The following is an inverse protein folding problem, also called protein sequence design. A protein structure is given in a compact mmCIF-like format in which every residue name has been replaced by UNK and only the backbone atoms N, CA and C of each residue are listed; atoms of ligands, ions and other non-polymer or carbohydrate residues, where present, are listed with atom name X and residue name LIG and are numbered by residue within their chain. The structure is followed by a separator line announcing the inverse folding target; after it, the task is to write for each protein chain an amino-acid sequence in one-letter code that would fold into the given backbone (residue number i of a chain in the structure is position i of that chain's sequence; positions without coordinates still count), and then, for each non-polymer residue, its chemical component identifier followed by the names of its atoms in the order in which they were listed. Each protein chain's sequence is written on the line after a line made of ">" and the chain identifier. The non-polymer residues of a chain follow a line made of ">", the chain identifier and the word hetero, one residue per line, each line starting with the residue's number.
data_IF_461466602902
#
_entry.id   IF_461466602902
#
_cell.length_a   1.000
_cell.length_b   1.000
_cell.length_c   1.000
_cell.angle_alpha   90.00
_cell.angle_beta   90.00
_cell.angle_gamma   90.00
#
_symmetry.space_group_name_H-M   'P 1'
#
loop_
_entity.id
_entity.type
_entity.pdbx_description
1 polymer ?
#
# COMPACT_ATOMS: atom_id res chain seq x y z
N UNK A 1 -3.99 -9.45 -10.29
CA UNK A 1 -3.74 -10.28 -8.90
C UNK A 1 -2.33 -10.32 -8.40
N UNK A 2 -2.47 -9.25 -7.66
CA UNK A 2 -0.52 -8.57 -7.48
C UNK A 2 0.33 -9.59 -6.17
N UNK A 3 -0.50 -10.41 -5.61
CA UNK A 3 0.11 -11.51 -4.91
C UNK A 3 0.88 -12.89 -5.59
N UNK A 4 0.83 -12.89 -6.77
CA UNK A 4 2.04 -13.22 -7.73
C UNK A 4 3.11 -12.62 -7.88
N UNK A 5 3.46 -11.24 -7.17
CA UNK A 5 4.87 -10.68 -6.89
C UNK A 5 5.82 -11.77 -6.10
N UNK A 6 6.84 -11.39 -6.71
CA UNK A 6 7.74 -12.93 -5.58
C UNK A 6 7.55 -12.79 -4.37
N UNK A 7 7.37 -11.54 -3.41
CA UNK A 7 7.05 -11.57 -2.30
C UNK A 7 5.75 -11.70 -1.77
N UNK A 8 4.64 -11.68 -3.11
CA UNK A 8 3.51 -11.98 -2.71
C UNK A 8 2.45 -10.23 -1.85
N UNK A 9 2.92 -9.36 -2.97
CA UNK A 9 1.99 -8.31 -2.64
C UNK A 9 3.08 -6.88 -4.07
N UNK A 10 1.69 -6.20 -4.15
CA UNK A 10 2.04 -4.63 -5.05
C UNK A 10 2.98 -4.47 -4.22
N UNK A 11 3.86 -4.43 -2.99
CA UNK A 11 4.59 -3.24 -2.81
C UNK A 11 6.08 -3.80 -3.22
N UNK A 12 6.04 -4.76 -3.91
CA UNK A 12 7.20 -5.76 -3.94
C UNK A 12 8.21 -4.66 -5.30
N UNK A 13 6.82 -4.13 -6.29
CA UNK A 13 6.95 -3.43 -7.34
C UNK A 13 7.92 -1.82 -6.77
N UNK A 14 7.00 -1.21 -6.20
CA UNK A 14 7.94 0.00 -5.22
C UNK A 14 9.03 -0.38 -4.56
N UNK A 15 9.00 -1.17 -4.15
CA UNK A 15 10.09 -1.45 -3.22
C UNK A 15 11.71 -1.62 -3.85
N UNK A 16 11.65 -2.30 -4.50
CA UNK A 16 12.49 -2.74 -5.48
C UNK A 16 12.37 -1.58 -6.86
N UNK A 17 11.66 -0.77 -7.34
CA UNK A 17 12.15 0.57 -8.29
C UNK A 17 12.77 1.52 -7.18
N UNK A 18 12.28 1.62 -6.03
CA UNK A 18 13.00 2.84 -4.87
C UNK A 18 14.66 2.51 -4.66
N UNK A 19 14.77 1.36 -4.18
CA UNK A 19 16.25 0.69 -3.82
C UNK A 19 16.80 0.31 -5.13
N UNK A 20 16.18 0.10 -6.28
CA UNK A 20 17.26 0.19 -7.50
C UNK A 20 17.61 1.26 -8.26
N UNK A 21 16.89 2.34 -7.91
CA UNK A 21 16.79 3.56 -8.20
C UNK A 21 18.14 4.58 -7.40
N UNK A 22 17.61 4.14 -5.95
CA UNK A 22 18.81 4.78 -4.95
C UNK A 22 20.25 4.12 -5.31
N UNK A 23 20.35 3.10 -5.79
CA UNK A 23 21.85 2.28 -5.90
C UNK A 23 22.35 2.74 -7.25
N UNK A 24 21.58 3.16 -7.69
CA UNK A 24 22.01 3.67 -9.34
C UNK A 24 22.24 5.26 -9.36
N UNK A 25 22.09 5.52 -8.39
CA UNK A 25 22.18 7.51 -8.18
C UNK A 25 22.91 7.33 -6.89
N UNK A 26 23.83 6.08 -6.56
CA UNK A 26 24.81 6.13 -5.46
C UNK A 26 24.89 6.56 -3.87
N UNK A 27 23.25 6.39 -3.37
CA UNK A 27 22.84 7.26 -2.63
C UNK A 27 23.04 6.15 -1.49
N UNK A 28 22.63 4.56 -1.75
CA UNK A 28 23.30 3.26 -0.80
C UNK A 28 23.89 2.29 -1.58
N UNK A 29 24.12 1.59 -0.41
CA UNK A 29 25.44 0.92 -0.89
C UNK A 29 25.20 -0.49 0.00
N UNK A 30 25.12 -1.78 -0.36
CA UNK A 30 25.04 -3.52 0.00
C UNK A 30 26.16 -3.45 1.43
N UNK A 31 25.61 -3.97 2.50
CA UNK A 31 26.84 -4.01 3.27
C UNK A 31 27.22 -2.84 3.94
N UNK A 32 26.63 -1.45 3.73
CA UNK A 32 27.32 -0.44 4.09
C UNK A 32 25.94 0.78 4.75
N UNK A 33 24.65 0.70 3.83
CA UNK A 33 23.47 1.06 4.15
C UNK A 33 22.40 0.33 4.76
N UNK A 34 22.10 0.86 5.85
CA UNK A 34 20.68 0.21 6.84
C UNK A 34 19.27 1.02 6.12
N UNK A 35 18.53 -0.31 5.22
CA UNK A 35 17.02 0.09 5.39
C UNK A 35 16.12 0.32 5.99
N UNK A 36 15.67 1.52 6.01
CA UNK A 36 14.68 1.57 7.33
C UNK A 36 13.62 2.15 6.57
N UNK A 37 11.87 1.38 6.75
CA UNK A 37 10.54 1.62 6.46
C UNK A 37 9.77 1.63 8.02
N UNK A 38 8.74 2.73 7.70
CA UNK A 38 7.66 2.34 8.57
C UNK A 38 6.54 2.28 8.44
N UNK A 39 5.78 1.35 8.80
CA UNK A 39 4.62 0.36 7.93
C UNK A 39 3.76 -0.71 8.69
N UNK A 40 2.36 -0.76 8.09
CA UNK A 40 1.13 -1.69 8.55
C UNK A 40 1.43 -3.12 8.04
N UNK A 41 2.54 -3.56 7.20
CA UNK A 41 3.09 -4.79 6.75
C UNK A 41 3.45 -5.07 5.64
N UNK A 42 2.79 -4.98 4.46
CA UNK A 42 3.18 -5.55 3.16
C UNK A 42 4.57 -4.54 2.46
N UNK A 43 4.43 -3.66 2.57
CA UNK A 43 6.14 -2.65 2.62
C UNK A 43 6.80 -3.06 3.21
N UNK A 44 7.02 -3.68 4.73
CA UNK A 44 8.02 -3.83 5.37
C UNK A 44 8.53 -5.68 5.40
N UNK A 45 7.57 -6.06 4.42
CA UNK A 45 7.66 -7.37 3.85
C UNK A 45 8.96 -7.45 2.59
N UNK A 46 8.20 -6.34 2.08
CA UNK A 46 9.10 -6.21 0.48
C UNK A 46 10.65 -5.94 0.61
N UNK A 47 10.52 -4.57 1.73
CA UNK A 47 11.74 -4.22 2.43
C UNK A 47 12.75 -5.19 2.90
N UNK A 48 11.98 -6.07 3.57
CA UNK A 48 13.16 -7.01 4.32
C UNK A 48 13.46 -7.98 3.15
N UNK A 49 12.49 -8.62 2.61
CA UNK A 49 13.12 -9.77 1.33
C UNK A 49 13.96 -8.89 0.50
N UNK A 50 13.73 -7.59 -0.26
CA UNK A 50 14.39 -7.39 -1.23
C UNK A 50 16.07 -6.46 -0.94
N UNK A 51 15.94 -6.37 0.62
CA UNK A 51 16.96 -6.14 1.43
C UNK A 51 18.13 -7.41 1.86
N UNK A 52 17.17 -8.41 2.28
CA UNK A 52 18.28 -9.78 2.48
C UNK A 52 18.59 -10.07 1.06
N UNK A 53 17.69 -10.19 -0.08
CA UNK A 53 18.48 -10.60 -1.59
C UNK A 53 19.90 -9.51 -1.87
N UNK A 54 19.79 -8.49 -1.60
CA UNK A 54 20.85 -7.56 -2.26
C UNK A 54 21.83 -7.34 -0.96
N UNK A 55 21.43 -8.03 0.09
CA UNK A 55 23.16 -6.97 1.07
C UNK A 55 22.78 -6.46 1.79
N UNK A 56 21.70 -6.20 2.40
CA UNK A 56 21.58 -4.88 2.81
C UNK A 56 20.85 -5.41 4.60
N UNK A 57 21.44 -4.70 5.48
CA UNK A 57 20.53 -4.63 7.12
C UNK A 57 19.41 -3.90 6.39
N UNK A 58 18.68 -4.33 7.28
CA UNK A 58 17.11 -3.94 7.24
C UNK A 58 15.84 -3.48 8.90
N UNK A 59 15.79 -2.46 9.19
CA UNK A 59 15.10 -2.27 9.99
C UNK A 59 13.70 -1.53 9.91
N UNK A 60 12.79 -2.31 10.35
CA UNK A 60 11.24 -2.28 10.20
C UNK A 60 10.56 -1.54 11.77
N UNK A 61 10.09 -0.23 11.64
CA UNK A 61 9.03 -0.26 12.31
C UNK A 61 7.48 0.05 12.19
N UNK A 62 7.14 -1.29 12.62
CA UNK A 62 6.18 -2.03 12.72
C UNK A 62 4.80 -1.35 13.47
N UNK A 63 3.66 -1.13 12.62
CA UNK A 63 2.34 -0.60 13.13
C UNK A 63 1.49 -1.34 13.96
N UNK A 64 1.62 -1.16 15.50
CA UNK A 64 0.90 -2.17 16.19
C UNK A 64 -0.61 -2.20 15.66
N UNK A 65 -1.21 -3.87 15.91
CA UNK A 65 -2.40 -4.39 15.43
C UNK A 65 -1.92 -5.25 13.84
N UNK A 66 -0.98 -4.82 13.27
CA UNK A 66 -0.46 -5.73 12.53
C UNK A 66 -0.55 -6.79 12.88
N UNK A 67 -0.84 -7.91 11.78
CA UNK A 67 -0.91 -9.59 11.94
C UNK A 67 0.41 -9.95 12.55
N UNK A 68 0.45 -11.49 12.94
CA UNK A 68 1.42 -12.26 13.62
C UNK A 68 1.98 -12.85 12.34
N UNK A 69 1.84 -12.96 11.47
CA UNK A 69 2.15 -13.42 10.32
C UNK A 69 3.34 -12.51 9.49
N UNK A 70 2.39 -11.41 9.36
CA UNK A 70 3.39 -10.44 8.65
C UNK A 70 4.74 -10.16 9.25
N UNK A 71 4.53 -10.08 10.79
CA UNK A 71 5.60 -9.97 12.11
C UNK A 71 6.64 -11.22 11.39
N UNK A 72 6.49 -12.31 11.53
CA UNK A 72 7.20 -13.40 11.69
C UNK A 72 8.00 -13.20 10.41
N UNK A 73 7.31 -13.25 9.06
CA UNK A 73 7.62 -13.09 7.73
C UNK A 73 8.63 -11.90 7.45
N UNK A 74 8.76 -10.91 8.13
CA UNK A 74 9.72 -10.00 7.88
C UNK A 74 10.88 -10.34 8.83
N UNK A 75 10.75 -11.13 10.07
CA UNK A 75 11.90 -12.16 11.07
C UNK A 75 12.21 -13.17 9.80
N UNK A 76 11.66 -14.06 9.25
CA UNK A 76 12.35 -14.70 8.69
C UNK A 76 13.08 -14.45 7.43
N UNK A 77 12.97 -12.89 7.23
CA UNK A 77 13.87 -12.05 6.23
C UNK A 77 14.95 -12.24 6.97
N UNK A 78 15.20 -11.70 7.79
CA UNK A 78 16.30 -11.64 8.98
C UNK A 78 16.40 -10.12 9.11
N UNK A 79 15.25 -9.45 8.88
CA UNK A 79 14.81 -7.63 9.20
C UNK A 79 14.51 -7.95 10.85
N UNK A 80 15.33 -6.86 11.02
CA UNK A 80 15.36 -6.13 12.56
C UNK A 80 13.78 -5.64 12.97
N UNK A 81 12.77 -6.31 13.16
CA UNK A 81 11.40 -5.51 13.30
C UNK A 81 11.13 -5.36 14.96
N UNK A 82 10.49 -3.85 15.43
CA UNK A 82 10.16 -3.15 16.38
C UNK A 82 8.70 -3.21 16.26
N UNK A 83 7.73 -2.96 16.84
CA UNK A 83 6.81 -2.52 16.75
C UNK A 83 7.02 -1.30 17.58
N UNK A 84 6.04 0.15 17.08
CA UNK A 84 5.49 1.31 17.27
C UNK A 84 5.71 1.45 18.82
N UNK A 85 5.24 0.80 19.36
CA UNK A 85 4.20 0.82 20.66
C UNK A 85 5.53 0.51 22.20
N UNK A 86 6.62 -0.54 21.28
CA UNK A 86 8.01 -0.55 21.65
C UNK A 86 9.05 0.56 21.48
N UNK A 87 8.68 1.36 20.87
CA UNK A 87 10.40 2.28 20.14
C UNK A 87 10.01 3.26 21.08
N UNK A 88 11.48 3.55 21.74
CA UNK A 88 11.24 4.94 23.05
C UNK A 88 11.15 6.07 22.23
N UNK A 89 11.76 6.34 21.18
CA UNK A 89 11.00 7.72 20.65
C UNK A 89 8.99 7.96 20.21
N UNK A 90 9.04 6.71 20.52
CA UNK A 90 7.37 7.07 19.91
C UNK A 90 6.71 7.12 21.52
N UNK A 91 6.80 6.52 22.31
CA UNK A 91 6.80 6.85 24.01
C UNK A 91 7.23 8.43 24.49
N UNK A 92 7.98 9.04 24.11
CA UNK A 92 8.25 10.13 24.23
C UNK A 92 7.51 11.14 23.66
N UNK A 93 7.36 10.98 22.04
CA UNK A 93 6.49 11.62 21.11
C UNK A 93 4.71 11.34 21.20
N UNK A 94 4.91 10.40 22.35
CA UNK A 94 2.82 10.27 22.63
C UNK A 94 2.90 10.57 24.21
N UNK A 95 3.57 11.35 25.21
CA UNK A 95 3.92 11.97 25.66
C UNK A 95 3.53 13.57 25.65
N UNK A 96 4.41 13.82 24.36
CA UNK A 96 3.88 15.10 23.94
C UNK A 96 2.89 15.66 23.11
N UNK A 97 2.53 14.67 22.21
CA UNK A 97 1.49 15.01 21.50
C UNK A 97 -0.11 14.52 22.23
N UNK A 98 0.40 14.40 23.22
CA UNK A 98 -1.41 14.34 24.30
C UNK A 98 -1.74 12.92 23.61
N UNK A 99 -1.20 11.98 23.59
CA UNK A 99 -1.21 10.53 23.07
C UNK A 99 -1.93 10.47 21.72
N UNK A 100 -1.46 11.47 20.78
CA UNK A 100 -1.92 11.36 19.34
C UNK A 100 -1.09 10.75 18.77
N UNK A 101 -1.26 9.38 18.10
CA UNK A 101 -0.98 8.36 17.53
C UNK A 101 -0.31 8.65 15.94
N UNK A 102 -0.88 9.69 15.43
CA UNK A 102 -0.66 9.99 14.21
C UNK A 102 0.25 11.41 13.96
N UNK A 103 0.47 12.14 14.96
CA UNK A 103 1.58 13.31 15.07
C UNK A 103 2.39 12.26 15.57
N UNK A 104 2.46 11.50 16.97
CA UNK A 104 4.29 10.77 17.22
C UNK A 104 4.58 10.09 16.23
N UNK A 105 3.97 9.26 15.60
CA UNK A 105 4.56 8.05 14.24
C UNK A 105 4.86 9.49 13.39
N UNK A 106 4.18 10.85 12.89
CA UNK A 106 4.82 12.07 11.87
C UNK A 106 6.49 11.98 12.72
N UNK A 107 6.29 12.54 14.07
CA UNK A 107 7.99 12.95 14.80
C UNK A 107 9.17 11.13 14.47
N UNK A 108 8.86 10.41 14.81
CA UNK A 108 8.94 9.42 14.45
C UNK A 108 9.78 9.58 12.92
N UNK A 109 9.10 9.83 11.65
CA UNK A 109 9.62 9.64 10.58
C UNK A 109 10.23 10.99 10.11
N UNK A 110 10.00 11.88 10.75
CA UNK A 110 10.67 12.71 10.65
C UNK A 110 12.35 12.76 11.57
N UNK A 111 12.20 12.64 12.62
CA UNK A 111 14.01 12.11 13.13
C UNK A 111 14.57 11.27 11.99
N UNK A 112 13.69 10.00 11.45
CA UNK A 112 14.57 9.23 10.48
C UNK A 112 15.33 9.75 9.61
N UNK A 113 14.28 10.28 8.65
CA UNK A 113 14.71 11.67 7.96
C UNK A 113 16.01 12.79 8.18
N UNK A 114 15.72 13.22 9.14
CA UNK A 114 16.76 14.27 10.35
C UNK A 114 17.98 13.41 10.28
N UNK A 115 18.07 11.80 10.84
CA UNK A 115 19.25 11.13 10.67
C UNK A 115 19.99 10.83 9.40
N UNK A 116 18.97 10.78 8.36
CA UNK A 116 19.72 10.57 7.00
C UNK A 116 20.32 11.76 6.59
N UNK A 117 19.66 12.45 6.99
CA UNK A 117 20.12 13.67 6.33
C UNK A 117 21.37 14.19 7.16
N UNK A 118 21.56 14.21 8.37
CA UNK A 118 22.91 14.17 9.29
C UNK A 118 24.03 13.27 8.54
N UNK A 119 23.64 12.68 7.55
CA UNK A 119 24.63 11.47 7.02
C UNK A 119 25.36 10.30 7.43
N UNK A 120 23.65 10.06 8.55
CA UNK A 120 24.06 8.18 9.14
C UNK A 120 23.68 7.52 7.49
N UNK A 121 24.52 6.40 8.38
CA UNK A 121 24.57 5.15 6.64
C UNK A 121 23.01 4.68 6.83
N UNK A 122 22.03 5.59 6.36
CA UNK A 122 20.63 4.72 6.62
C UNK A 122 20.10 5.18 5.52
N UNK A 123 19.07 4.70 5.09
CA UNK A 123 17.98 4.92 3.99
C UNK A 123 16.47 4.58 4.40
N UNK A 124 16.16 5.65 4.49
CA UNK A 124 14.19 5.68 4.90
C UNK A 124 13.86 5.64 3.14
N UNK A 125 12.98 4.65 3.21
CA UNK A 125 12.55 4.07 1.89
C UNK A 125 10.99 4.68 1.81
N UNK A 126 10.52 5.10 2.81
CA UNK A 126 9.14 6.32 2.98
C UNK A 126 8.28 6.28 1.50
N UNK A 127 7.51 5.16 1.68
CA UNK A 127 6.71 4.66 0.82
C UNK A 127 5.69 5.45 0.37
N UNK A 128 5.28 6.81 1.75
CA UNK A 128 4.17 7.63 1.79
C UNK A 128 4.62 9.00 0.80
N UNK A 129 5.99 9.16 0.99
CA UNK A 129 6.89 10.43 0.41
C UNK A 129 7.31 10.18 -1.06
N UNK A 130 8.16 8.97 -1.43
CA UNK A 130 8.89 8.92 -1.78
C UNK A 130 8.25 9.10 -3.32
N UNK A 131 8.79 9.74 -4.67
CA UNK A 131 8.08 10.11 -5.62
C UNK A 131 8.34 8.82 -6.69
N UNK A 132 8.67 7.57 -6.04
CA UNK A 132 9.44 6.12 -7.06
C UNK A 132 7.84 5.49 -6.90
N UNK A 133 7.44 5.35 -5.66
CA UNK A 133 5.97 4.80 -5.40
C UNK A 133 5.33 5.24 -6.81
N UNK A 134 4.55 6.46 -7.16
CA UNK A 134 3.72 6.36 -8.59
C UNK A 134 4.54 5.96 -9.80
N UNK A 135 5.65 6.20 -9.71
CA UNK A 135 6.08 6.03 -10.91
C UNK A 135 6.80 4.53 -11.10
N UNK A 136 6.87 3.34 -10.29
CA UNK A 136 6.84 1.81 -10.63
C UNK A 136 5.62 1.66 -10.88
N UNK A 137 3.80 2.04 -10.76
CA UNK A 137 2.93 1.74 -11.00
C UNK A 137 2.54 2.64 -12.16
N UNK A 138 3.27 3.74 -12.79
CA UNK A 138 2.99 3.69 -14.14
C UNK A 138 4.04 2.87 -14.99
N UNK A 139 5.09 2.92 -14.67
CA UNK A 139 6.06 2.22 -15.71
C UNK A 139 5.68 0.59 -15.84
N UNK A 140 4.69 -0.34 -14.47
CA UNK A 140 4.73 -1.79 -14.39
C UNK A 140 3.45 -2.09 -14.39
N UNK A 141 2.62 -1.79 -13.36
CA UNK A 141 1.13 -1.76 -13.07
C UNK A 141 0.41 -1.49 -14.57
N UNK A 142 0.22 -0.36 -14.55
CA UNK A 142 -0.53 0.68 -15.37
C UNK A 142 -0.35 0.64 -16.86
N UNK A 143 0.95 -0.21 -17.38
CA UNK A 143 1.51 -0.19 -18.32
C UNK A 143 0.69 -2.12 -18.56
N UNK A 144 1.12 -2.95 -17.51
CA UNK A 144 0.73 -4.18 -17.35
C UNK A 144 -1.30 -4.47 -17.49
N UNK A 145 -1.79 -3.44 -17.12
CA UNK A 145 -3.11 -3.95 -17.14
C UNK A 145 -3.61 -3.23 -18.49
N UNK A 146 -3.64 -2.46 -19.02
CA UNK A 146 -3.48 -1.23 -20.87
C UNK A 146 -2.98 -2.95 -21.36
N UNK A 147 -1.85 -3.87 -21.23
CA UNK A 147 -1.74 -4.52 -22.71
C UNK A 147 -2.22 -5.93 -22.09
N UNK A 148 -2.40 -6.18 -20.62
CA UNK A 148 -3.50 -7.70 -20.64
C UNK A 148 -5.09 -7.22 -20.35
N UNK A 149 -5.63 -6.51 -21.30
CA UNK A 149 -6.48 -6.05 -21.47
C UNK A 149 -7.08 -5.63 -23.17
N UNK A 150 -5.46 -5.35 -24.08
CA UNK A 150 -5.81 -4.91 -25.14
C UNK A 150 -6.21 -3.81 -25.38
N UNK A 151 -5.89 -2.57 -24.33
CA UNK A 151 -7.26 -1.23 -23.78
C UNK A 151 -8.25 -1.51 -24.00
N UNK A 152 -9.18 -2.63 -23.98
CA UNK A 152 -10.72 -3.25 -24.00
C UNK A 152 -10.90 -3.00 -22.05
N UNK A 153 -11.14 -1.65 -21.62
CA UNK A 153 -11.44 -1.67 -20.19
C UNK A 153 -12.16 -0.04 -20.04
N UNK A 154 -13.02 -0.30 -19.55
CA UNK A 154 -13.95 0.76 -19.11
C UNK A 154 -13.84 1.28 -17.90
N UNK A 155 -13.29 0.84 -17.04
CA UNK A 155 -13.09 1.19 -15.29
C UNK A 155 -11.67 0.36 -15.26
N UNK A 156 -10.74 1.03 -14.35
CA UNK A 156 -10.12 0.43 -12.92
C UNK A 156 -10.46 1.09 -11.71
N UNK A 157 -10.61 -0.17 -10.95
CA UNK A 157 -10.79 -0.25 -9.64
C UNK A 157 -9.54 -0.32 -8.38
N UNK A 158 -9.45 0.66 -7.49
CA UNK A 158 -8.06 0.39 -6.25
C UNK A 158 -8.68 0.88 -5.34
N UNK A 159 -8.22 -0.02 -4.27
CA UNK A 159 -8.36 0.72 -3.18
C UNK A 159 -7.07 1.44 -2.19
N UNK A 160 -7.13 2.68 -1.91
CA UNK A 160 -6.34 3.98 -1.46
C UNK A 160 -5.40 3.14 -0.39
N UNK A 161 -4.38 3.53 -0.42
CA UNK A 161 -3.48 3.35 0.67
C UNK A 161 -2.19 4.82 0.53
N UNK A 162 -1.20 4.55 0.20
CA UNK A 162 -0.26 5.65 -0.15
C UNK A 162 -0.72 6.13 -1.15
N UNK A 163 -1.47 6.27 -2.01
CA UNK A 163 -2.19 6.52 -3.46
C UNK A 163 -1.41 6.36 -4.51
N UNK A 164 -0.17 5.42 -4.16
CA UNK A 164 1.01 5.63 -5.29
C UNK A 164 0.48 4.38 -6.72
N UNK A 165 -0.43 3.45 -5.84
CA UNK A 165 -0.99 2.85 -6.66
C UNK A 165 -1.99 3.05 -7.94
N UNK A 166 -3.05 3.73 -7.39
CA UNK A 166 -4.08 4.51 -8.30
C UNK A 166 -3.44 5.88 -8.96
N UNK A 167 -2.17 5.97 -8.47
CA UNK A 167 -1.92 7.51 -9.44
C UNK A 167 -1.13 6.96 -10.38
N UNK A 168 -0.07 6.18 -10.08
CA UNK A 168 0.30 5.82 -11.31
C UNK A 168 -0.50 4.74 -12.46
N UNK A 169 -1.30 3.91 -12.10
CA UNK A 169 -2.24 3.38 -12.69
C UNK A 169 -2.87 4.65 -13.54
N UNK A 170 -3.42 5.66 -13.10
CA UNK A 170 -4.03 6.56 -13.83
C UNK A 170 -3.64 7.40 -14.95
N UNK A 171 -2.09 7.64 -13.95
CA UNK A 171 -1.40 8.99 -15.00
C UNK A 171 -1.11 8.08 -16.51
N UNK A 172 -1.31 6.32 -16.49
CA UNK A 172 -0.70 5.31 -17.43
C UNK A 172 -1.99 5.77 -18.50
N UNK A 173 -3.34 5.43 -17.76
CA UNK A 173 -4.10 4.65 -18.55
C UNK A 173 -4.78 5.73 -19.00
N UNK A 174 -4.89 7.03 -18.34
CA UNK A 174 -5.61 8.31 -19.22
C UNK A 174 -4.93 8.84 -20.07
N UNK A 175 -3.46 8.66 -20.36
CA UNK A 175 -2.67 9.00 -21.26
C UNK A 175 -3.03 8.48 -22.42
N UNK A 176 -3.73 7.05 -22.13
CA UNK A 176 -3.91 6.07 -23.35
C UNK A 176 -5.09 6.29 -23.82
N UNK A 177 -5.69 6.63 -22.85
CA UNK A 177 -7.68 6.69 -23.49
C UNK A 177 -8.06 7.18 -21.82
N UNK A 178 -8.80 8.72 -21.63
CA UNK A 178 -8.94 9.32 -21.00
C UNK A 178 -10.59 9.01 -20.87
N UNK A 179 -11.05 8.30 -21.56
CA UNK A 179 -12.63 8.13 -21.31
C UNK A 179 -12.70 6.80 -20.06
N UNK A 180 -11.45 5.94 -19.69
CA UNK A 180 -11.80 4.77 -19.02
C UNK A 180 -11.76 5.55 -17.50
N UNK A 181 -12.70 4.69 -16.39
CA UNK A 181 -12.93 5.45 -15.23
C UNK A 181 -11.47 5.08 -14.25
N UNK A 182 -11.21 6.09 -13.48
CA UNK A 182 -10.27 5.34 -12.52
C UNK A 182 -11.17 5.61 -11.36
N UNK A 183 -11.75 4.72 -10.52
CA UNK A 183 -12.29 4.46 -9.44
C UNK A 183 -11.10 4.50 -8.10
N UNK A 184 -11.64 5.24 -7.07
CA UNK A 184 -11.05 4.80 -5.88
C UNK A 184 -11.71 4.48 -4.50
N UNK A 185 -10.85 3.87 -3.94
CA UNK A 185 -11.59 2.81 -2.58
C UNK A 185 -11.25 3.31 -1.69
N UNK A 186 -12.04 3.93 -0.63
CA UNK A 186 -11.69 3.93 0.55
C UNK A 186 -12.11 3.80 1.93
N UNK A 187 -11.80 3.58 3.13
CA UNK A 187 -12.48 2.74 4.20
C UNK A 187 -13.75 4.13 4.79
N UNK A 188 -14.47 3.91 4.94
CA UNK A 188 -15.07 4.72 5.89
C UNK A 188 -14.34 4.79 7.31
N UNK A 189 -14.27 6.32 7.89
CA UNK A 189 -13.68 6.75 8.99
C UNK A 189 -13.71 5.34 10.40
N UNK A 190 -14.70 5.22 10.43
CA UNK A 190 -14.91 4.56 11.73
C UNK A 190 -14.59 2.87 11.35
N UNK A 191 -13.97 1.96 9.76
CA UNK A 191 -13.62 1.11 9.29
C UNK A 191 -12.21 0.78 9.39
N UNK A 192 -11.92 0.50 10.70
CA UNK A 192 -10.57 0.73 11.37
C UNK A 192 -9.52 -0.68 11.29
N UNK A 193 -10.80 -1.79 10.45
CA UNK A 193 -10.41 -3.33 10.44
C UNK A 193 -9.61 -2.93 9.10
N UNK A 194 -10.21 -2.19 8.01
CA UNK A 194 -9.77 -2.37 6.48
C UNK A 194 -8.06 -1.87 6.20
N UNK A 195 -7.51 -2.41 7.26
CA UNK A 195 -6.25 -2.16 7.46
C UNK A 195 -5.07 -1.86 5.90
N UNK A 196 -4.04 -0.62 5.94
CA UNK A 196 -3.25 -0.63 4.65
C UNK A 196 -4.13 0.22 3.46
N UNK A 197 -5.47 0.53 3.57
CA UNK A 197 -6.11 1.98 3.76
C UNK A 197 -6.34 2.75 4.34
N UNK A 198 -6.62 3.80 3.58
CA UNK A 198 -6.71 4.80 4.12
C UNK A 198 -7.94 5.75 3.76
N UNK A 199 -8.83 6.61 4.87
CA UNK A 199 -9.97 7.57 4.41
C UNK A 199 -9.51 8.69 3.86
N UNK A 200 -9.57 9.31 2.98
CA UNK A 200 -8.42 10.99 2.50
C UNK A 200 -9.60 12.07 2.20
N UNK A 201 -10.90 11.45 2.20
CA UNK A 201 -12.02 12.57 2.49
C UNK A 201 -12.37 13.48 3.00
N UNK A 202 -12.58 12.31 4.18
CA UNK A 202 -12.99 12.66 5.75
C UNK A 202 -11.79 13.08 6.74
N UNK A 203 -11.04 13.52 6.05
CA UNK A 203 -9.53 13.48 7.08
C UNK A 203 -9.04 15.10 6.90
N UNK A 204 -7.99 15.75 8.11
CA UNK A 204 -7.62 17.07 7.55
C UNK A 204 -6.85 16.79 6.45
N UNK A 205 -6.30 17.71 5.78
CA UNK A 205 -5.72 17.80 4.55
C UNK A 205 -3.78 17.08 4.42
N UNK A 206 -3.74 17.26 5.62
CA UNK A 206 -2.31 17.05 6.06
C UNK A 206 -2.26 15.29 5.87
N UNK A 207 -3.24 15.20 6.37
CA UNK A 207 -3.52 13.40 6.14
C UNK A 207 -3.85 12.72 4.77
N UNK A 208 -4.10 13.24 3.94
CA UNK A 208 -4.34 12.97 2.27
C UNK A 208 -3.18 12.28 1.98
N UNK A 209 -2.77 10.92 1.41
CA UNK A 209 -1.69 10.81 0.89
C UNK A 209 -0.83 11.65 -0.09
N UNK A 210 0.10 12.28 0.32
CA UNK A 210 0.75 12.88 -1.35
C UNK A 210 0.81 12.67 -2.39
N UNK A 211 0.90 11.32 -2.64
CA UNK A 211 0.49 10.72 -4.47
C UNK A 211 -0.96 11.68 -5.24
N UNK A 212 -1.67 11.91 -4.34
CA UNK A 212 -3.34 12.23 -4.37
C UNK A 212 -3.41 13.62 -3.92
N UNK A 213 -2.90 13.91 -3.15
CA UNK A 213 -3.13 15.89 -2.21
C UNK A 213 -2.60 16.82 -4.09
N UNK A 214 -4.10 17.74 -3.83
CA UNK A 214 -3.94 18.66 -4.52
C UNK A 214 -3.74 18.32 -6.27
N UNK A 215 -4.27 17.21 -6.68
CA UNK A 215 -3.79 16.54 -7.53
C UNK A 215 -5.36 16.64 -8.38
N UNK A 216 -5.79 16.83 -9.42
CA UNK A 216 -6.89 16.57 -10.03
C UNK A 216 -6.94 15.51 -10.55
N UNK A 217 -8.11 14.87 -11.36
CA UNK A 217 -7.59 13.60 -12.16
C UNK A 217 -7.29 12.38 -11.89
N UNK A 218 -7.15 12.60 -11.06
CA UNK A 218 -6.02 11.31 -10.22
C UNK A 218 -7.01 10.02 -10.37
N UNK A 219 -8.42 10.37 -10.01
CA UNK A 219 -9.40 8.93 -10.00
C UNK A 219 -10.63 10.14 -10.65
N UNK A 220 -11.97 9.54 -11.52
CA UNK A 220 -12.95 9.96 -11.80
C UNK A 220 -14.25 9.98 -10.35
N UNK A 221 -14.17 8.75 -9.46
CA UNK A 221 -15.19 8.74 -8.04
C UNK A 221 -14.46 8.20 -7.32
N UNK A 222 -15.08 8.31 -6.03
CA UNK A 222 -14.59 7.52 -5.00
C UNK A 222 -15.71 6.99 -4.16
N UNK A 223 -15.68 5.90 -3.78
CA UNK A 223 -16.51 4.53 -3.15
C UNK A 223 -16.07 4.68 -1.69
N UNK A 224 -16.56 4.69 -0.59
CA UNK A 224 -16.68 4.34 0.61
C UNK A 224 -17.02 2.99 1.28
N UNK A 225 -16.06 2.29 1.58
CA UNK A 225 -16.46 0.83 2.09
C UNK A 225 -16.33 0.64 3.06
N UNK A 226 -17.20 -0.28 3.80
CA UNK A 226 -17.63 -0.56 5.06
C UNK A 226 -16.77 -1.96 5.73
N UNK A 227 -16.27 -2.11 6.76
CA UNK A 227 -15.99 -3.19 6.92
C UNK A 227 -16.72 -5.34 6.59
N UNK A 228 -17.93 -4.88 7.00
CA UNK A 228 -18.84 -5.95 6.46
C UNK A 228 -18.63 -6.45 5.16
N UNK A 229 -19.35 -5.04 4.14
CA UNK A 229 -19.48 -5.69 2.30
C UNK A 229 -18.16 -5.66 2.01
N UNK A 230 -16.95 -5.19 2.43
CA UNK A 230 -15.36 -5.80 2.00
C UNK A 230 -14.86 -7.07 2.39
N UNK A 231 -15.12 -7.62 3.60
CA UNK A 231 -14.73 -8.51 4.20
C UNK A 231 -15.73 -9.76 3.36
N UNK A 232 -16.65 -9.74 3.35
CA UNK A 232 -17.83 -10.56 2.49
C UNK A 232 -17.39 -10.68 0.83
N UNK A 233 -17.03 -9.69 0.19
CA UNK A 233 -16.59 -9.87 -0.90
C UNK A 233 -15.49 -10.73 -0.94
N UNK A 234 -14.26 -10.44 -0.17
CA UNK A 234 -12.93 -11.21 -0.06
C UNK A 234 -13.62 -12.83 0.36
N UNK A 235 -14.30 -12.82 0.58
CA UNK A 235 -15.26 -14.57 1.58
C UNK A 235 -15.58 -14.95 0.37
N UNK A 236 -16.50 -14.07 -0.21
CA UNK A 236 -16.90 -14.72 -1.40
C UNK A 236 -16.01 -15.16 -2.87
N UNK A 237 -15.31 -14.44 -3.08
CA UNK A 237 -14.14 -14.30 -4.21
C UNK A 237 -13.19 -15.40 -3.87
N UNK A 238 -13.22 -15.94 -2.96
CA UNK A 238 -12.23 -17.04 -2.58
C UNK A 238 -13.34 -18.57 -1.93
N UNK A 239 -14.69 -18.08 -2.11
CA UNK A 239 -15.52 -19.59 -2.47
C UNK A 239 -15.67 -19.79 -3.61
N UNK A 240 -15.90 -18.74 -4.54
CA UNK A 240 -16.53 -18.83 -6.32
C UNK A 240 -15.38 -18.98 -7.13
N UNK A 241 -14.16 -18.55 -7.01
CA UNK A 241 -13.19 -18.94 -7.70
C UNK A 241 -11.69 -18.94 -7.38
N UNK A 242 -11.79 -19.32 -6.00
CA UNK A 242 -10.43 -19.78 -5.62
C UNK A 242 -9.49 -18.85 -5.34
N UNK A 243 -9.94 -17.74 -4.98
CA UNK A 243 -8.85 -16.43 -5.23
C UNK A 243 -8.73 -16.10 -3.67
N UNK A 244 -8.42 -16.30 -2.86
CA UNK A 244 -7.73 -15.89 -1.49
C UNK A 244 -6.61 -14.30 -1.05
N UNK A 245 -7.90 -13.67 -0.89
CA UNK A 245 -7.32 -12.12 -1.50
C UNK A 245 -7.20 -11.18 0.63
N UNK A 246 -6.56 -10.21 0.60
CA UNK A 246 -6.63 -9.43 2.06
C UNK A 246 -7.84 -8.64 1.78
N UNK A 247 -7.90 -7.97 3.22
CA UNK A 247 -9.15 -7.22 3.35
C UNK A 247 -8.51 -5.66 2.23
N UNK A 248 -7.73 -5.34 1.83
CA UNK A 248 -8.08 -3.90 0.42
C UNK A 248 -8.61 -4.56 -0.75
N UNK A 249 -8.00 -5.85 -0.97
CA UNK A 249 -8.43 -6.87 -2.08
C UNK A 249 -10.30 -6.92 -1.83
N UNK A 250 -10.66 -7.27 -0.92
CA UNK A 250 -12.33 -7.19 -0.71
C UNK A 250 -12.58 -5.94 -0.50
N UNK A 251 -12.06 -4.88 -0.26
CA UNK A 251 -12.66 -3.52 -0.59
C UNK A 251 -13.17 -3.13 -2.26
N UNK A 252 -11.55 -3.15 -2.67
CA UNK A 252 -11.67 -3.07 -4.36
C UNK A 252 -12.62 -3.79 -4.70
N UNK A 253 -13.20 -5.55 -4.40
CA UNK A 253 -13.81 -5.90 -5.43
C UNK A 253 -14.71 -5.47 -4.84
N UNK A 254 -15.85 -5.26 -3.77
CA UNK A 254 -16.96 -4.66 -3.36
C UNK A 254 -16.99 -2.91 -4.30
N UNK A 255 -16.35 -2.25 -4.33
CA UNK A 255 -16.16 -1.22 -5.33
C UNK A 255 -16.60 -1.67 -6.61
N UNK A 256 -15.99 -2.28 -7.50
CA UNK A 256 -15.99 -3.00 -8.68
C UNK A 256 -17.52 -3.36 -8.77
N UNK A 257 -18.24 -4.60 -7.53
CA UNK A 257 -18.91 -4.99 -7.36
C UNK A 257 -20.36 -3.80 -7.98
N UNK A 258 -20.06 -2.93 -7.12
CA UNK A 258 -20.98 -1.45 -6.75
C UNK A 258 -21.24 -0.69 -8.40
N UNK A 259 -19.66 -0.93 -8.93
CA UNK A 259 -20.34 0.12 -10.56
C UNK A 259 -20.92 -0.96 -11.27
N UNK A 260 -20.68 -2.20 -11.13
CA UNK A 260 -20.89 -3.07 -12.34
C UNK A 260 -22.33 -3.53 -12.39
N UNK A 261 -23.23 -3.07 -11.20
CA UNK A 261 -24.99 -2.91 -11.53
C UNK A 261 -25.02 -1.89 -12.62
N UNK A 262 -24.22 -1.44 -12.46
CA UNK A 262 -25.10 0.63 -13.71
C UNK A 262 -24.78 0.05 -14.90
N UNK A 263 -25.72 0.44 -15.25
CA UNK A 263 -26.26 0.49 -16.63
C UNK A 263 -24.87 0.33 -17.72
N UNK A 264 -24.20 1.52 -17.32
CA UNK A 264 -22.90 2.42 -18.25
C UNK A 264 -22.01 1.20 -18.37
N UNK A 265 -21.78 0.05 -17.39
CA UNK A 265 -21.04 -1.02 -16.67
C UNK A 265 -21.29 -2.25 -18.03
N UNK A 266 -22.30 -2.38 -18.44
CA UNK A 266 -22.93 -3.57 -18.61
C UNK A 266 -22.12 -4.65 -19.97
N UNK A 267 -22.00 -5.08 -20.23
CA UNK A 267 -20.64 -6.09 -20.94
C UNK A 267 -19.47 -5.43 -21.33
N UNK A 268 -19.03 -4.40 -20.17
CA UNK A 268 -17.83 -4.03 -20.33
C UNK A 268 -16.85 -4.67 -19.42
N UNK A 269 -15.58 -4.41 -19.68
CA UNK A 269 -14.46 -4.86 -18.81
C UNK A 269 -14.16 -3.97 -17.51
N UNK A 270 -14.28 -4.51 -16.56
CA UNK A 270 -13.45 -3.63 -15.05
C UNK A 270 -12.57 -4.52 -14.81
N UNK A 271 -11.51 -3.37 -14.49
CA UNK A 271 -10.25 -3.72 -13.89
C UNK A 271 -10.31 -3.58 -12.10
N UNK A 272 -10.44 -4.57 -11.67
CA UNK A 272 -10.10 -4.19 -10.03
C UNK A 272 -8.97 -5.11 -9.65
N UNK A 273 -8.12 -4.14 -8.77
CA UNK A 273 -6.33 -4.56 -8.45
C UNK A 273 -6.86 -4.91 -7.14
N UNK A 274 -6.04 -6.26 -6.76
CA UNK A 274 -6.47 -7.17 -5.69
C UNK A 274 -4.69 -7.34 -5.35
N UNK A 275 -4.32 -6.23 -4.17
CA UNK A 275 -3.08 -6.05 -4.05
C UNK A 275 -2.06 -7.17 -3.28
N UNK A 276 -2.61 -7.91 -2.45
CA UNK A 276 -1.82 -8.95 -1.39
C UNK A 276 -3.09 -10.10 -1.45
N UNK A 277 -2.40 -11.22 -1.00
CA UNK A 277 -2.97 -12.53 -0.36
C UNK A 277 -3.36 -12.45 1.00
N UNK A 278 -5.03 -13.16 0.73
CA UNK A 278 -5.80 -13.72 2.23
C UNK A 278 -4.52 -14.12 2.91
N UNK A 279 -3.84 -14.92 2.83
CA UNK A 279 -2.45 -15.73 3.55
C UNK A 279 -2.33 -15.23 4.87
N UNK A 280 -2.04 -13.68 4.50
CA UNK A 280 -1.21 -12.66 5.98
C UNK A 280 -2.60 -12.31 6.64
N UNK A 281 -3.71 -12.92 6.50
CA UNK A 281 -4.32 -12.13 7.32
C UNK A 281 -5.68 -13.58 8.33
N UNK A 282 -5.29 -14.52 8.25
CA UNK A 282 -5.45 -15.74 9.13
C UNK A 282 -5.98 -16.17 10.53
N UNK A 283 -5.03 -14.94 11.06
CA UNK A 283 -5.41 -14.79 12.07
C UNK A 283 -6.14 -13.49 12.41
N UNK A 284 -6.56 -13.04 11.84
CA UNK A 284 -7.40 -11.76 12.00
C UNK A 284 -9.00 -11.99 11.72
N UNK A 285 -10.27 -11.24 12.03
CA UNK A 285 -11.12 -11.16 11.70
C UNK A 285 -11.91 -11.39 10.15
N UNK A 286 -11.05 -11.33 8.95
CA UNK A 286 -11.51 -11.27 7.73
C UNK A 286 -12.22 -12.58 7.73
N UNK A 287 -11.29 -14.07 7.99
CA UNK A 287 -11.95 -15.21 7.29
C UNK A 287 -12.74 -15.72 9.17
N UNK A 288 -12.72 -15.32 9.88
CA UNK A 288 -13.19 -15.56 11.28
C UNK A 288 -15.02 -15.20 11.18
N UNK A 289 -15.95 -16.35 10.85
CA UNK A 289 -17.01 -16.75 11.16
C UNK A 289 -17.45 -15.64 12.14
#
# INVERSE_FOLDING_TARGET
>A
VEYFNPIGSIKDRIVLRIIEDAEREGKIKPGVTTLIEYTSGNTGIAVSAIGAMKGYDVTIYLQDGTSQERFDIMKAFGANVTRISNVPEIQDALKSTNNDFVAATNILKQHIRDRQAAGENIFFVDQMLNPKNPEAHHDTTGLEIWEQTDGDLAAVVSAVGTGGTIRGISDYIKAKNPAVKVIAVQPAVDAVKLTGIHNFTDVPVERVPVSIKGREGVYDEILTATVNPAFEAARIVAKTDGVLVGNSSGAALWGATEIAKRPEYAGKNIVVVFPDTGLRYLSTDLFKE
#
